data_IF_769853802918
#
_entry.id   IF_769853802918
#
_cell.length_a   1.000
_cell.length_b   1.000
_cell.length_c   1.000
_cell.angle_alpha   90.00
_cell.angle_beta   90.00
_cell.angle_gamma   90.00
#
_symmetry.space_group_name_H-M   'P 1'
#
loop_
_entity.id
_entity.type
_entity.pdbx_description
1 polymer ?
#
# COMPACT_ATOMS: atom_id res chain seq x y z
N UNK A 1 -13.95 -13.63 -9.85
CA UNK A 1 -12.72 -12.88 -10.53
C UNK A 1 -12.22 -12.44 -9.85
N UNK A 2 -12.90 -10.88 -9.44
CA UNK A 2 -12.27 -9.69 -8.76
C UNK A 2 -11.84 -10.01 -7.81
N UNK A 3 -11.77 -10.98 -6.98
CA UNK A 3 -11.21 -10.69 -5.61
C UNK A 3 -9.95 -11.56 -5.72
N UNK A 4 -9.39 -12.27 -7.24
CA UNK A 4 -8.04 -12.79 -7.57
C UNK A 4 -7.34 -11.92 -8.27
N UNK A 5 -8.31 -10.87 -9.15
CA UNK A 5 -7.20 -9.84 -9.66
C UNK A 5 -6.83 -8.80 -8.12
N UNK A 6 -7.64 -8.25 -7.60
CA UNK A 6 -7.05 -7.87 -6.60
C UNK A 6 -6.05 -8.51 -5.40
N UNK A 7 -5.89 -10.23 -5.49
CA UNK A 7 -4.72 -10.40 -4.85
C UNK A 7 -3.38 -10.34 -5.64
N UNK A 8 -3.60 -10.00 -6.96
CA UNK A 8 -2.54 -10.54 -8.04
C UNK A 8 -2.36 -8.90 -8.27
N UNK A 9 -3.01 -7.64 -7.94
CA UNK A 9 -2.21 -6.15 -7.78
C UNK A 9 -1.55 -6.16 -6.73
N UNK A 10 -2.30 -6.65 -5.45
CA UNK A 10 -1.08 -6.61 -4.03
C UNK A 10 0.25 -7.05 -4.48
N UNK A 11 0.23 -8.39 -4.91
CA UNK A 11 1.78 -9.39 -4.68
C UNK A 11 2.45 -8.52 -5.84
N UNK A 12 1.96 -8.16 -7.00
CA UNK A 12 2.73 -7.21 -7.90
C UNK A 12 2.94 -5.70 -7.30
N UNK A 13 2.50 -4.99 -6.27
CA UNK A 13 2.37 -4.26 -5.38
C UNK A 13 3.90 -4.57 -4.41
N UNK A 14 3.58 -5.70 -3.84
CA UNK A 14 4.72 -6.03 -2.76
C UNK A 14 5.86 -5.97 -3.78
N UNK A 15 6.09 -6.82 -4.67
CA UNK A 15 7.52 -7.23 -5.77
C UNK A 15 7.64 -5.90 -5.78
N UNK A 16 7.38 -4.84 -6.26
CA UNK A 16 7.89 -3.82 -7.25
C UNK A 16 8.41 -2.83 -5.99
N UNK A 17 7.36 -2.36 -4.90
CA UNK A 17 8.05 -1.94 -3.63
C UNK A 17 9.37 -2.21 -3.01
N UNK A 18 9.06 -3.78 -3.13
CA UNK A 18 10.64 -4.89 -2.36
C UNK A 18 11.72 -3.95 -3.14
N UNK A 19 11.74 -4.04 -4.33
CA UNK A 19 12.41 -3.70 -5.26
C UNK A 19 12.99 -2.55 -5.52
N UNK A 20 12.00 -1.58 -5.65
CA UNK A 20 12.32 0.07 -5.25
C UNK A 20 13.22 0.27 -3.82
N UNK A 21 12.52 -0.43 -2.98
CA UNK A 21 13.65 0.17 -1.62
C UNK A 21 15.07 -0.81 -1.13
N UNK A 22 15.18 -2.06 -2.13
CA UNK A 22 16.49 -2.67 -1.72
C UNK A 22 16.77 -2.31 -2.65
N UNK A 23 16.55 -2.27 -3.80
CA UNK A 23 17.51 -2.33 -4.59
C UNK A 23 17.41 -1.00 -6.20
N UNK A 24 16.40 -0.04 -5.34
CA UNK A 24 16.26 1.41 -6.76
C UNK A 24 16.76 2.26 -5.62
N UNK A 25 17.21 2.24 -4.71
CA UNK A 25 17.90 3.19 -3.85
C UNK A 25 16.64 4.31 -3.36
N UNK A 26 15.55 3.83 -2.90
CA UNK A 26 14.58 4.90 -2.33
C UNK A 26 14.55 4.06 -0.83
N UNK A 27 14.81 5.32 -0.14
CA UNK A 27 14.87 5.09 1.54
C UNK A 27 13.38 5.22 1.93
N UNK A 28 13.56 3.83 3.33
CA UNK A 28 12.60 3.77 3.71
C UNK A 28 11.57 4.47 4.23
N UNK A 29 12.11 5.75 4.43
CA UNK A 29 11.34 6.82 5.26
C UNK A 29 10.62 7.50 4.11
N UNK A 30 11.54 7.80 3.24
CA UNK A 30 11.04 8.64 1.58
C UNK A 30 9.62 7.24 0.99
N UNK A 31 9.60 6.35 1.16
CA UNK A 31 8.85 5.27 0.95
C UNK A 31 7.43 5.32 1.38
N UNK A 32 8.12 5.07 3.15
CA UNK A 32 6.78 5.66 4.13
C UNK A 32 5.88 6.68 4.05
N UNK A 33 6.50 7.64 3.81
CA UNK A 33 5.96 9.22 3.17
C UNK A 33 5.05 9.35 2.37
N UNK A 34 5.79 8.28 1.32
CA UNK A 34 5.15 8.50 -0.32
C UNK A 34 3.57 7.72 0.02
N UNK A 35 3.85 6.10 1.07
CA UNK A 35 2.98 5.74 0.98
C UNK A 35 1.28 5.94 1.61
N UNK A 36 2.01 6.47 2.82
CA UNK A 36 0.96 7.32 3.76
C UNK A 36 0.27 8.50 3.24
N UNK A 37 0.81 9.10 2.50
CA UNK A 37 0.16 10.29 1.79
C UNK A 37 -0.63 9.87 0.85
N UNK A 38 -0.26 8.97 -0.28
CA UNK A 38 -0.84 8.13 -1.11
C UNK A 38 -2.29 7.34 -0.28
N UNK A 39 -2.02 6.68 0.65
CA UNK A 39 -3.49 6.18 1.79
C UNK A 39 -4.21 7.61 1.95
N UNK A 40 -3.54 8.32 2.49
CA UNK A 40 -4.19 9.59 3.14
C UNK A 40 -5.40 10.15 1.73
N UNK A 41 -4.54 10.79 0.97
CA UNK A 41 -5.40 11.22 -0.40
C UNK A 41 -6.36 10.16 -0.63
N UNK A 42 -6.38 9.25 -1.06
CA UNK A 42 -7.65 8.06 -1.33
C UNK A 42 -8.40 8.31 -0.06
N UNK A 43 -7.94 7.82 0.81
CA UNK A 43 -9.18 7.95 2.00
C UNK A 43 -9.85 9.79 2.03
N UNK A 44 -9.28 10.70 1.50
CA UNK A 44 -10.15 11.96 1.76
C UNK A 44 -10.72 11.98 1.12
N UNK A 45 -10.22 11.75 -0.82
CA UNK A 45 -11.43 12.17 -1.74
C UNK A 45 -12.07 10.84 -1.78
N UNK A 46 -12.00 9.38 -1.32
CA UNK A 46 -12.82 8.04 -1.17
C UNK A 46 -14.04 9.04 0.19
N UNK A 47 -13.82 9.65 1.22
CA UNK A 47 -14.66 10.10 1.97
C UNK A 47 -15.35 11.78 1.44
N UNK A 48 -14.87 11.74 0.33
CA UNK A 48 -15.83 13.14 -0.26
C UNK A 48 -16.82 12.70 -1.61
N UNK A 49 -16.19 11.99 -2.25
CA UNK A 49 -17.24 11.68 -2.81
C UNK A 49 -18.12 10.18 -3.13
N UNK A 50 -18.30 9.80 -1.86
CA UNK A 50 -19.00 8.44 -1.69
C UNK A 50 -19.63 8.83 -0.33
N UNK A 51 -21.16 9.14 -0.23
CA UNK A 51 -22.07 9.53 1.38
C UNK A 51 -22.75 7.92 1.25
N UNK A 52 -22.29 6.42 1.03
CA UNK A 52 -23.11 5.51 1.29
C UNK A 52 -22.37 4.76 1.89
N UNK A 53 -22.28 4.32 3.57
CA UNK A 53 -21.38 3.68 4.18
C UNK A 53 -20.69 2.41 4.05
N UNK A 54 -21.43 1.69 3.11
CA UNK A 54 -21.09 0.45 2.68
C UNK A 54 -20.13 0.39 1.65
N UNK A 55 -19.86 1.56 1.03
CA UNK A 55 -19.26 1.70 -0.15
C UNK A 55 -17.87 2.66 0.70
N UNK A 56 -17.66 3.41 1.70
CA UNK A 56 -16.64 4.04 2.38
C UNK A 56 -16.04 2.63 3.10
N UNK A 57 -17.02 1.85 3.46
CA UNK A 57 -16.41 0.48 4.18
C UNK A 57 -15.42 -0.27 3.68
N UNK A 58 -15.95 -0.52 2.21
CA UNK A 58 -15.49 -1.42 1.00
C UNK A 58 -14.01 -0.24 0.71
N UNK A 59 -14.07 0.77 0.67
CA UNK A 59 -12.97 2.12 0.36
C UNK A 59 -11.57 1.42 1.48
N UNK A 60 -12.35 1.69 2.76
CA UNK A 60 -11.33 1.59 3.61
C UNK A 60 -10.65 0.14 4.14
N UNK A 61 -11.73 -1.18 3.77
CA UNK A 61 -10.92 -2.25 3.59
C UNK A 61 -9.91 -2.88 2.61
N UNK A 62 -10.30 -1.58 1.47
CA UNK A 62 -8.99 -1.65 0.06
C UNK A 62 -7.79 -0.93 0.73
N UNK A 63 -7.46 -0.07 1.51
CA UNK A 63 -6.89 1.22 1.90
C UNK A 63 -6.19 0.43 2.97
N UNK A 64 -6.70 -0.52 3.82
CA UNK A 64 -6.22 -1.51 4.48
C UNK A 64 -5.30 -2.53 4.12
N UNK A 65 -5.57 -2.87 3.37
CA UNK A 65 -5.25 -4.29 2.30
C UNK A 65 -3.67 -3.64 1.82
N UNK A 66 -3.87 -2.37 1.27
CA UNK A 66 -2.64 -1.69 0.83
C UNK A 66 -1.48 -1.29 2.11
N UNK A 67 -2.44 -0.98 2.73
CA UNK A 67 -1.26 -0.85 3.66
C UNK A 67 -0.68 -2.02 4.38
N UNK A 68 -1.46 -3.17 4.71
CA UNK A 68 -0.51 -4.39 5.10
C UNK A 68 0.50 -4.75 4.42
N UNK A 69 0.10 -4.74 2.67
CA UNK A 69 1.86 -4.75 2.20
C UNK A 69 2.55 -3.92 2.00
N UNK A 70 2.27 -2.33 2.16
CA UNK A 70 3.25 -1.43 2.93
C UNK A 70 3.99 -1.84 3.67
N UNK A 71 3.44 -2.34 4.80
CA UNK A 71 3.91 -2.63 6.16
C UNK A 71 5.44 -4.14 5.70
N UNK A 72 4.60 -5.23 4.85
CA UNK A 72 5.41 -6.02 4.70
C UNK A 72 6.66 -5.80 3.29
N UNK A 73 5.90 -5.25 2.59
CA UNK A 73 7.42 -4.05 2.02
C UNK A 73 8.65 -3.48 3.06
N UNK A 74 8.13 -2.48 3.76
CA UNK A 74 8.66 -1.97 4.95
C UNK A 74 9.80 -2.91 5.69
N UNK A 75 8.85 -4.30 6.10
CA UNK A 75 9.82 -5.36 6.97
C UNK A 75 10.94 -5.95 5.95
N UNK A 76 10.45 -6.08 4.80
CA UNK A 76 11.72 -6.76 3.54
C UNK A 76 13.03 -6.31 3.89
N UNK A 77 12.38 -4.31 3.34
CA UNK A 77 13.53 -3.34 3.09
C UNK A 77 14.76 -3.37 4.38
N UNK A 78 13.57 -3.64 5.23
CA UNK A 78 14.23 -3.46 6.57
C UNK A 78 15.57 -4.65 7.30
N UNK A 79 14.88 -5.98 6.72
CA UNK A 79 15.68 -6.86 7.42
C UNK A 79 16.27 -7.14 5.67
N UNK A 80 17.00 -7.11 4.51
CA UNK A 80 17.85 -6.84 3.35
C UNK A 80 18.75 -6.07 4.32
N UNK A 81 18.37 -5.13 4.79
CA UNK A 81 19.69 -3.68 5.67
C UNK A 81 20.37 -4.13 6.76
N UNK A 82 20.02 -5.16 7.26
CA UNK A 82 20.43 -5.83 8.39
C UNK A 82 21.16 -6.79 7.90
N UNK A 83 21.19 -7.55 7.06
CA UNK A 83 22.18 -8.52 6.02
C UNK A 83 23.05 -7.97 5.20
#
# INVERSE_FOLDING_TARGET
MERYIHRIYLVVLYIIGVLLTTYGGMGIIEFSLIVIAVLAFIAIVGSLTENSQSKLDTIFAKIRSLFLVAMAILITALLFKLF
#
